data_IF_136197190551
#
_entry.id   IF_136197190551
#
_cell.length_a   1.000
_cell.length_b   1.000
_cell.length_c   1.000
_cell.angle_alpha   90.00
_cell.angle_beta   90.00
_cell.angle_gamma   90.00
#
_symmetry.space_group_name_H-M   'P 1'
#
loop_
_entity.id
_entity.type
_entity.pdbx_description
1 polymer ?
2 water ?
#
# COMPACT_ATOMS: atom_id res chain seq x y z
N UNK A 6 4.11 11.57 -39.20
CA UNK A 6 2.73 11.39 -38.73
C UNK A 6 2.52 10.01 -38.15
N UNK A 7 3.22 9.03 -38.70
CA UNK A 7 3.23 7.71 -38.08
C UNK A 7 3.85 7.78 -36.70
N UNK A 8 4.89 8.60 -36.53
CA UNK A 8 5.51 8.71 -35.22
C UNK A 8 4.56 9.33 -34.21
N UNK A 9 3.83 10.37 -34.61
CA UNK A 9 2.81 10.97 -33.75
C UNK A 9 1.84 9.90 -33.26
N UNK A 10 1.42 9.00 -34.17
CA UNK A 10 0.47 7.97 -33.79
C UNK A 10 1.10 6.99 -32.81
N UNK A 11 2.34 6.56 -33.06
CA UNK A 11 3.01 5.66 -32.14
C UNK A 11 3.22 6.32 -30.78
N UNK A 12 3.62 7.59 -30.78
CA UNK A 12 3.81 8.29 -29.51
C UNK A 12 2.50 8.38 -28.74
N UNK A 13 1.39 8.59 -29.44
CA UNK A 13 0.12 8.74 -28.73
C UNK A 13 -0.37 7.42 -28.17
N UNK A 14 -0.01 6.30 -28.82
CA UNK A 14 -0.37 5.00 -28.28
C UNK A 14 0.50 4.67 -27.07
N UNK A 15 1.79 5.04 -27.13
CA UNK A 15 2.67 4.88 -25.98
C UNK A 15 2.22 5.75 -24.81
N UNK A 16 1.67 6.93 -25.11
CA UNK A 16 1.12 7.76 -24.05
C UNK A 16 -0.10 7.10 -23.42
N UNK A 17 -0.93 6.45 -24.24
CA UNK A 17 -2.11 5.74 -23.73
C UNK A 17 -1.68 4.58 -22.85
N UNK A 18 -0.67 3.83 -23.28
CA UNK A 18 -0.21 2.70 -22.49
C UNK A 18 0.36 3.17 -21.16
N UNK A 19 1.23 4.17 -21.18
CA UNK A 19 1.93 4.58 -19.97
C UNK A 19 0.94 5.16 -18.96
N UNK A 20 -0.09 5.84 -19.44
CA UNK A 20 -1.09 6.39 -18.53
C UNK A 20 -1.96 5.28 -17.93
N UNK A 21 -2.25 4.24 -18.71
CA UNK A 21 -3.04 3.13 -18.20
C UNK A 21 -2.27 2.35 -17.15
N UNK A 22 -0.96 2.17 -17.38
CA UNK A 22 -0.11 1.54 -16.37
C UNK A 22 0.00 2.40 -15.13
N UNK A 23 -0.05 3.71 -15.31
CA UNK A 23 -0.02 4.61 -14.16
C UNK A 23 -1.29 4.45 -13.35
N UNK A 24 -2.45 4.42 -14.02
CA UNK A 24 -3.72 4.25 -13.32
C UNK A 24 -3.80 2.88 -12.65
N UNK A 25 -3.42 1.83 -13.37
CA UNK A 25 -3.48 0.49 -12.79
C UNK A 25 -2.65 0.42 -11.51
N UNK A 26 -1.43 0.94 -11.54
CA UNK A 26 -0.57 0.91 -10.36
C UNK A 26 -1.15 1.74 -9.23
N UNK A 27 -1.73 2.89 -9.54
CA UNK A 27 -2.26 3.75 -8.49
C UNK A 27 -3.45 3.09 -7.80
N UNK A 28 -4.27 2.35 -8.56
CA UNK A 28 -5.42 1.69 -7.97
C UNK A 28 -5.00 0.52 -7.10
N UNK A 29 -4.01 -0.26 -7.56
CA UNK A 29 -3.47 -1.33 -6.74
C UNK A 29 -2.84 -0.77 -5.45
N UNK A 30 -2.06 0.32 -5.56
CA UNK A 30 -1.55 0.97 -4.36
C UNK A 30 -2.68 1.28 -3.40
N UNK A 31 -3.69 2.01 -3.87
CA UNK A 31 -4.82 2.36 -3.01
C UNK A 31 -5.44 1.13 -2.39
N UNK A 32 -5.59 0.06 -3.17
CA UNK A 32 -6.22 -1.14 -2.63
C UNK A 32 -5.38 -1.72 -1.51
N UNK A 33 -4.07 -1.80 -1.70
CA UNK A 33 -3.22 -2.48 -0.72
C UNK A 33 -3.01 -1.63 0.52
N UNK A 34 -2.97 -0.31 0.39
CA UNK A 34 -2.89 0.56 1.56
C UNK A 34 -4.15 0.39 2.42
N UNK A 35 -5.32 0.33 1.75
CA UNK A 35 -6.58 0.22 2.47
C UNK A 35 -6.68 -1.11 3.20
N UNK A 36 -6.37 -2.20 2.50
CA UNK A 36 -6.44 -3.51 3.12
C UNK A 36 -5.44 -3.62 4.28
N UNK A 37 -4.23 -3.09 4.09
CA UNK A 37 -3.24 -3.16 5.15
C UNK A 37 -3.64 -2.29 6.33
N UNK A 38 -4.24 -1.13 6.06
CA UNK A 38 -4.70 -0.30 7.17
C UNK A 38 -5.90 -0.93 7.87
N UNK A 39 -6.72 -1.67 7.13
CA UNK A 39 -7.84 -2.36 7.76
C UNK A 39 -7.35 -3.50 8.64
N UNK A 40 -6.28 -4.18 8.20
CA UNK A 40 -5.65 -5.19 9.04
C UNK A 40 -5.12 -4.60 10.34
N UNK A 41 -4.57 -3.39 10.26
CA UNK A 41 -4.05 -2.71 11.46
C UNK A 41 -5.18 -2.47 12.46
N UNK A 42 -6.36 -2.10 11.94
CA UNK A 42 -7.51 -1.86 12.82
C UNK A 42 -8.09 -3.17 13.33
N UNK A 43 -8.12 -4.20 12.48
CA UNK A 43 -8.61 -5.49 12.90
C UNK A 43 -7.74 -6.05 14.03
N UNK A 44 -6.43 -5.95 13.89
CA UNK A 44 -5.55 -6.49 14.92
C UNK A 44 -5.55 -5.62 16.17
N UNK A 45 -5.84 -4.33 16.02
CA UNK A 45 -6.01 -3.49 17.20
C UNK A 45 -7.19 -3.98 18.05
N UNK A 46 -8.24 -4.49 17.41
CA UNK A 46 -9.38 -5.01 18.15
C UNK A 46 -9.04 -6.35 18.79
N UNK A 47 -8.38 -7.24 18.04
CA UNK A 47 -7.88 -8.50 18.60
C UNK A 47 -7.06 -8.22 19.86
N UNK A 48 -6.18 -7.22 19.79
CA UNK A 48 -5.35 -6.91 20.95
C UNK A 48 -6.21 -6.43 22.11
N UNK A 49 -7.22 -5.60 21.83
CA UNK A 49 -8.11 -5.14 22.88
C UNK A 49 -8.84 -6.31 23.52
N UNK A 50 -9.28 -7.27 22.71
CA UNK A 50 -9.95 -8.45 23.26
C UNK A 50 -9.00 -9.27 24.12
N UNK A 51 -7.72 -9.35 23.72
CA UNK A 51 -6.75 -10.11 24.50
C UNK A 51 -6.50 -9.43 25.85
N UNK A 52 -6.46 -8.11 25.86
CA UNK A 52 -6.22 -7.41 27.13
C UNK A 52 -7.39 -7.59 28.07
N UNK A 53 -8.62 -7.55 27.54
CA UNK A 53 -9.80 -7.65 28.37
C UNK A 53 -9.92 -9.03 29.00
N UNK A 54 -9.72 -10.09 28.19
CA UNK A 54 -9.75 -11.45 28.73
C UNK A 54 -8.62 -11.67 29.72
N UNK A 55 -7.49 -11.00 29.51
CA UNK A 55 -6.37 -11.18 30.41
C UNK A 55 -6.62 -10.48 31.73
N UNK A 56 -7.18 -9.27 31.69
CA UNK A 56 -7.55 -8.59 32.92
C UNK A 56 -8.49 -9.44 33.77
N UNK A 57 -9.51 -10.02 33.14
CA UNK A 57 -10.53 -10.74 33.88
C UNK A 57 -9.99 -12.06 34.41
N UNK A 58 -9.15 -12.73 33.64
CA UNK A 58 -8.49 -13.94 34.14
C UNK A 58 -7.61 -13.63 35.35
N UNK A 59 -7.01 -12.44 35.37
CA UNK A 59 -6.14 -12.09 36.49
C UNK A 59 -6.93 -11.63 37.71
N UNK A 60 -8.09 -11.01 37.50
CA UNK A 60 -8.90 -10.52 38.61
C UNK A 60 -9.99 -11.53 38.99
N UNK B 6 6.90 18.73 -35.78
CA UNK B 6 7.93 18.39 -34.80
C UNK B 6 7.60 19.00 -33.45
N UNK B 7 6.88 20.11 -33.47
CA UNK B 7 6.44 20.72 -32.21
C UNK B 7 5.51 19.78 -31.46
N UNK B 8 4.58 19.15 -32.16
CA UNK B 8 3.73 18.19 -31.49
C UNK B 8 4.52 16.99 -31.00
N UNK B 9 5.47 16.51 -31.81
CA UNK B 9 6.35 15.44 -31.38
C UNK B 9 7.05 15.81 -30.08
N UNK B 10 7.56 17.04 -29.98
CA UNK B 10 8.22 17.46 -28.75
C UNK B 10 7.28 17.39 -27.55
N UNK B 11 6.03 17.86 -27.72
CA UNK B 11 5.06 17.83 -26.63
C UNK B 11 4.78 16.40 -26.20
N UNK B 12 4.64 15.49 -27.16
CA UNK B 12 4.35 14.11 -26.82
C UNK B 12 5.49 13.49 -26.03
N UNK B 13 6.73 13.68 -26.49
CA UNK B 13 7.88 13.10 -25.81
C UNK B 13 8.02 13.67 -24.40
N UNK B 14 7.75 14.96 -24.23
CA UNK B 14 7.74 15.54 -22.89
C UNK B 14 6.67 14.88 -22.03
N UNK B 15 5.46 14.71 -22.59
CA UNK B 15 4.37 14.11 -21.83
C UNK B 15 4.69 12.68 -21.46
N UNK B 16 5.37 11.95 -22.34
CA UNK B 16 5.81 10.60 -22.00
C UNK B 16 6.78 10.63 -20.82
N UNK B 17 7.75 11.55 -20.84
CA UNK B 17 8.71 11.65 -19.76
C UNK B 17 8.01 12.05 -18.46
N UNK B 18 7.14 13.05 -18.54
CA UNK B 18 6.44 13.50 -17.34
C UNK B 18 5.65 12.37 -16.68
N UNK B 19 5.01 11.51 -17.48
CA UNK B 19 4.16 10.46 -16.92
C UNK B 19 5.01 9.35 -16.30
N UNK B 20 6.08 8.94 -17.00
CA UNK B 20 6.95 7.93 -16.42
C UNK B 20 7.58 8.43 -15.12
N UNK B 21 7.81 9.74 -15.03
CA UNK B 21 8.31 10.30 -13.79
C UNK B 21 7.26 10.22 -12.68
N UNK B 22 6.00 10.50 -13.01
CA UNK B 22 4.94 10.38 -12.01
C UNK B 22 4.73 8.93 -11.60
N UNK B 23 4.93 8.00 -12.53
CA UNK B 23 4.82 6.59 -12.19
C UNK B 23 5.87 6.21 -11.15
N UNK B 24 7.11 6.64 -11.37
CA UNK B 24 8.17 6.31 -10.42
C UNK B 24 7.92 6.98 -9.08
N UNK B 25 7.52 8.25 -9.11
CA UNK B 25 7.25 8.97 -7.87
C UNK B 25 6.16 8.29 -7.07
N UNK B 26 5.03 7.97 -7.71
CA UNK B 26 3.95 7.27 -7.03
C UNK B 26 4.42 5.94 -6.47
N UNK B 27 5.24 5.22 -7.24
CA UNK B 27 5.71 3.92 -6.78
C UNK B 27 6.52 4.05 -5.50
N UNK B 28 7.41 5.06 -5.46
CA UNK B 28 8.26 5.23 -4.30
C UNK B 28 7.45 5.63 -3.08
N UNK B 29 6.48 6.52 -3.25
CA UNK B 29 5.64 6.89 -2.13
C UNK B 29 4.80 5.72 -1.65
N UNK B 30 4.32 4.88 -2.57
CA UNK B 30 3.60 3.70 -2.13
C UNK B 30 4.49 2.80 -1.28
N UNK B 31 5.69 2.50 -1.79
CA UNK B 31 6.58 1.57 -1.10
C UNK B 31 6.97 2.08 0.28
N UNK B 32 7.10 3.40 0.42
CA UNK B 32 7.40 3.97 1.72
C UNK B 32 6.27 3.68 2.71
N UNK B 33 5.04 4.04 2.34
CA UNK B 33 3.92 3.90 3.24
C UNK B 33 3.61 2.44 3.53
N UNK B 34 3.68 1.58 2.51
CA UNK B 34 3.29 0.19 2.70
C UNK B 34 4.26 -0.52 3.65
N UNK B 35 5.54 -0.14 3.60
CA UNK B 35 6.54 -0.78 4.45
C UNK B 35 6.39 -0.34 5.89
N UNK B 36 6.08 0.93 6.11
CA UNK B 36 5.81 1.40 7.45
C UNK B 36 4.59 0.68 8.03
N UNK B 37 3.54 0.53 7.22
CA UNK B 37 2.31 -0.06 7.72
C UNK B 37 2.47 -1.56 7.91
N UNK B 38 3.13 -2.23 6.96
CA UNK B 38 3.39 -3.65 7.14
C UNK B 38 4.25 -3.91 8.37
N UNK B 39 5.10 -2.95 8.75
CA UNK B 39 5.90 -3.10 9.95
C UNK B 39 5.01 -3.09 11.19
N UNK B 40 4.08 -2.14 11.24
CA UNK B 40 3.09 -2.10 12.32
C UNK B 40 2.29 -3.40 12.38
N UNK B 41 1.91 -3.92 11.22
CA UNK B 41 1.15 -5.15 11.16
C UNK B 41 1.95 -6.31 11.76
N UNK B 42 3.26 -6.34 11.48
CA UNK B 42 4.07 -7.46 11.95
C UNK B 42 4.36 -7.34 13.43
N UNK B 43 4.54 -6.12 13.94
CA UNK B 43 4.68 -5.95 15.38
C UNK B 43 3.38 -6.29 16.10
N UNK B 44 2.24 -5.94 15.51
CA UNK B 44 0.97 -6.33 16.11
C UNK B 44 0.84 -7.84 16.19
N UNK B 45 1.19 -8.55 15.10
CA UNK B 45 1.12 -10.00 15.14
C UNK B 45 1.98 -10.58 16.24
N UNK B 46 3.11 -9.94 16.54
CA UNK B 46 3.99 -10.46 17.57
C UNK B 46 3.41 -10.19 18.95
N UNK B 47 2.88 -8.99 19.17
CA UNK B 47 2.12 -8.69 20.40
C UNK B 47 1.02 -9.72 20.61
N UNK B 48 0.31 -10.06 19.55
CA UNK B 48 -0.83 -10.96 19.67
C UNK B 48 -0.40 -12.35 20.09
N UNK B 49 0.64 -12.88 19.42
CA UNK B 49 1.17 -14.19 19.80
C UNK B 49 1.58 -14.21 21.28
N UNK B 50 2.27 -13.17 21.72
CA UNK B 50 2.78 -13.16 23.09
C UNK B 50 1.65 -12.98 24.10
N UNK B 51 0.68 -12.13 23.80
CA UNK B 51 -0.46 -12.00 24.71
C UNK B 51 -1.27 -13.29 24.77
N UNK B 52 -1.45 -13.95 23.62
CA UNK B 52 -2.18 -15.22 23.62
C UNK B 52 -1.52 -16.25 24.52
N UNK B 53 -0.19 -16.31 24.51
CA UNK B 53 0.52 -17.21 25.41
C UNK B 53 0.23 -16.86 26.85
N UNK B 54 0.30 -15.57 27.19
CA UNK B 54 0.02 -15.15 28.56
C UNK B 54 -1.40 -15.51 28.97
N UNK B 55 -2.34 -15.37 28.05
CA UNK B 55 -3.72 -15.70 28.38
C UNK B 55 -3.89 -17.19 28.63
N UNK B 56 -3.27 -18.02 27.81
CA UNK B 56 -3.33 -19.46 28.03
C UNK B 56 -2.69 -19.84 29.37
N UNK B 57 -1.61 -19.16 29.74
CA UNK B 57 -1.00 -19.39 31.05
C UNK B 57 -1.97 -19.02 32.16
N UNK B 58 -2.55 -17.83 32.08
CA UNK B 58 -3.42 -17.34 33.15
C UNK B 58 -4.61 -18.27 33.37
N UNK B 59 -5.04 -18.98 32.34
CA UNK B 59 -6.20 -19.86 32.41
C UNK B 59 -5.81 -21.34 32.50
#
# INVERSE_FOLDING_TARGET
GPSPYKEEIEDLKMKLVKIDLEKMKNAKEFEKEISATKATVEYQKEVIRLLRENLRRSQQAQDTSVISEHTDPQPSNKPLTCGGGSGIVQNTKALILKSEHIRLEKEISKLKQQNEQLIKQKNELLSNNQHLSNEVKTWKERTLKREAHK
GPSPYKEEIEDLKMKLVKIDLEKMKNAKEFEKEISATKATVEYQKEVIRLLRENLRRSQQAQDTSVISEHTDPQPSNKPLTCGGGSGIVQNTKALILKSEHIRLEKEISKLKQQNEQLIKQKNELLSNNQHLSNEVKTWKERTLKREAHK
#
